data_IF_470277623406
#
_entry.id   IF_470277623406
#
_cell.length_a   1.000
_cell.length_b   1.000
_cell.length_c   1.000
_cell.angle_alpha   90.00
_cell.angle_beta   90.00
_cell.angle_gamma   90.00
#
_symmetry.space_group_name_H-M   'P 1'
#
loop_
_entity.id
_entity.type
_entity.pdbx_description
1 polymer ?
#
# COMPACT_ATOMS: atom_id res chain seq x y z
N UNK A 1 -26.61 -1.75 -25.76
CA UNK A 1 -26.78 -3.75 -26.25
C UNK A 1 -25.38 -4.01 -27.13
N UNK A 2 -24.60 -4.93 -26.86
CA UNK A 2 -23.50 -5.68 -27.16
C UNK A 2 -23.89 -6.40 -28.30
N UNK A 3 -24.24 -6.31 -29.85
CA UNK A 3 -24.68 -7.16 -30.54
C UNK A 3 -22.93 -7.72 -30.98
N UNK A 4 -23.27 -9.06 -30.54
CA UNK A 4 -21.62 -9.44 -31.24
C UNK A 4 -22.03 -10.54 -32.25
N UNK A 5 -21.79 -10.68 -33.40
CA UNK A 5 -21.91 -12.28 -34.34
C UNK A 5 -20.85 -12.64 -34.27
N UNK A 6 -21.94 -13.89 -33.60
CA UNK A 6 -20.60 -15.00 -32.98
C UNK A 6 -21.24 -16.45 -33.91
N UNK A 7 -20.74 -17.39 -34.17
CA UNK A 7 -20.76 -18.51 -34.72
C UNK A 7 -21.59 -19.59 -33.53
N UNK A 8 -21.90 -20.48 -33.70
CA UNK A 8 -23.38 -20.81 -33.02
C UNK A 8 -22.10 -22.22 -32.16
N UNK A 9 -21.37 -22.09 -31.92
CA UNK A 9 -20.21 -22.85 -31.09
C UNK A 9 -19.32 -21.78 -30.24
N UNK A 10 -19.36 -20.26 -30.51
CA UNK A 10 -18.36 -19.70 -29.46
C UNK A 10 -18.93 -18.98 -28.16
N UNK A 11 -17.84 -19.46 -26.99
CA UNK A 11 -17.81 -19.19 -26.16
C UNK A 11 -17.32 -17.72 -25.84
N UNK A 12 -18.48 -17.12 -24.88
CA UNK A 12 -17.98 -15.34 -24.68
C UNK A 12 -17.69 -15.81 -23.42
N UNK A 13 -16.33 -15.12 -23.37
CA UNK A 13 -15.93 -14.82 -22.20
C UNK A 13 -15.64 -13.79 -21.52
N UNK A 14 -15.72 -13.31 -20.08
CA UNK A 14 -15.71 -12.76 -19.40
C UNK A 14 -14.48 -12.47 -18.46
N UNK A 15 -13.11 -12.51 -18.87
CA UNK A 15 -12.36 -12.86 -18.01
C UNK A 15 -12.22 -12.30 -16.61
N UNK A 16 -12.28 -11.35 -16.73
CA UNK A 16 -12.31 -10.54 -15.17
C UNK A 16 -13.37 -10.76 -13.99
N UNK A 17 -14.55 -11.63 -14.89
CA UNK A 17 -15.73 -12.00 -13.90
C UNK A 17 -15.57 -13.39 -13.43
N UNK A 18 -14.72 -13.87 -14.55
CA UNK A 18 -14.83 -15.68 -14.58
C UNK A 18 -15.76 -16.03 -14.61
N UNK A 19 -16.72 -15.32 -16.08
CA UNK A 19 -18.19 -15.96 -16.15
C UNK A 19 -17.65 -16.07 -17.74
N UNK A 20 -18.39 -17.66 -18.15
CA UNK A 20 -17.97 -17.72 -19.84
C UNK A 20 -19.55 -18.04 -20.03
N UNK A 21 -20.17 -17.65 -21.08
CA UNK A 21 -21.59 -17.61 -21.88
C UNK A 21 -21.27 -18.73 -22.81
N UNK A 22 -21.90 -19.50 -23.14
CA UNK A 22 -22.09 -20.14 -24.70
C UNK A 22 -23.17 -20.49 -24.92
N UNK A 23 -23.52 -20.85 -26.28
CA UNK A 23 -24.81 -21.29 -26.82
C UNK A 23 -24.96 -22.45 -26.74
N UNK A 24 -25.71 -23.48 -26.19
CA UNK A 24 -26.00 -24.81 -26.00
C UNK A 24 -26.57 -25.42 -27.21
N UNK A 25 -27.76 -24.78 -27.49
CA UNK A 25 -28.86 -25.04 -28.50
C UNK A 25 -29.31 -23.61 -29.39
N UNK A 26 -29.47 -23.59 -30.24
CA UNK A 26 -30.10 -23.08 -31.21
C UNK A 26 -31.35 -23.87 -31.81
N UNK A 27 -32.48 -23.21 -31.97
CA UNK A 27 -33.39 -24.05 -32.73
C UNK A 27 -34.62 -23.30 -32.86
N UNK A 28 -35.19 -23.29 -34.05
CA UNK A 28 -35.66 -22.28 -34.95
C UNK A 28 -35.09 -20.55 -33.85
N UNK A 29 -36.61 -20.07 -33.79
CA UNK A 29 -36.54 -18.53 -32.81
C UNK A 29 -36.64 -18.49 -31.23
N UNK A 30 -35.42 -19.83 -30.88
CA UNK A 30 -34.95 -20.09 -29.73
C UNK A 30 -33.52 -20.65 -29.51
N UNK A 31 -33.11 -19.85 -28.23
CA UNK A 31 -31.58 -19.90 -28.10
C UNK A 31 -31.22 -20.80 -26.51
N UNK A 32 -30.60 -21.80 -26.45
CA UNK A 32 -30.06 -22.14 -24.88
C UNK A 32 -29.13 -21.44 -24.80
N UNK A 33 -28.96 -21.00 -23.78
CA UNK A 33 -27.70 -19.96 -23.21
C UNK A 33 -27.14 -20.55 -21.64
N UNK A 34 -25.89 -21.21 -22.09
CA UNK A 34 -25.36 -21.89 -20.50
C UNK A 34 -24.25 -20.76 -20.35
N UNK A 35 -24.37 -20.32 -18.78
CA UNK A 35 -23.47 -19.73 -18.93
C UNK A 35 -22.96 -20.30 -16.89
N UNK A 36 -21.41 -20.21 -16.95
CA UNK A 36 -20.69 -20.74 -16.05
C UNK A 36 -20.18 -19.74 -15.17
N UNK A 37 -20.65 -19.63 -14.09
CA UNK A 37 -20.46 -18.66 -13.01
C UNK A 37 -19.83 -18.82 -11.82
N UNK A 38 -18.97 -18.62 -11.25
CA UNK A 38 -18.19 -18.53 -9.98
C UNK A 38 -19.06 -18.92 -8.92
N UNK A 39 -19.11 -19.26 -7.63
CA UNK A 39 -19.67 -19.25 -6.65
C UNK A 39 -20.07 -17.93 -5.88
N UNK A 40 -18.97 -17.40 -6.47
CA UNK A 40 -19.26 -15.76 -5.63
C UNK A 40 -20.22 -14.71 -6.61
N UNK A 41 -20.33 -15.19 -8.22
CA UNK A 41 -21.44 -14.32 -8.96
C UNK A 41 -22.92 -15.24 -8.74
N UNK A 42 -23.87 -14.60 -7.98
CA UNK A 42 -24.78 -14.56 -8.59
C UNK A 42 -25.67 -14.34 -9.64
N UNK A 43 -25.83 -15.59 -10.27
CA UNK A 43 -26.88 -15.18 -11.76
C UNK A 43 -28.29 -15.55 -11.03
N UNK A 44 -28.98 -14.39 -11.84
CA UNK A 44 -31.00 -14.23 -11.30
C UNK A 44 -31.37 -14.01 -12.08
N UNK A 45 -32.45 -14.08 -12.43
CA UNK A 45 -33.20 -14.32 -13.72
C UNK A 45 -34.03 -12.59 -12.91
N UNK A 46 -34.24 -11.97 -14.51
CA UNK A 46 -34.60 -11.04 -13.92
C UNK A 46 -35.98 -10.53 -12.87
N UNK A 47 -36.94 -11.90 -13.23
CA UNK A 47 -38.08 -11.76 -12.30
C UNK A 47 -37.80 -12.22 -11.10
N UNK A 48 -36.71 -13.01 -10.66
CA UNK A 48 -36.77 -13.09 -9.47
C UNK A 48 -35.80 -11.67 -8.71
N UNK A 49 -35.63 -10.82 -9.51
CA UNK A 49 -34.59 -9.57 -8.99
C UNK A 49 -35.43 -8.76 -8.02
N UNK A 50 -36.79 -8.42 -7.93
CA UNK A 50 -37.97 -7.90 -6.96
C UNK A 50 -38.02 -8.77 -6.01
N UNK A 51 -38.19 -9.73 -6.53
CA UNK A 51 -38.85 -10.92 -4.72
C UNK A 51 -37.24 -10.86 -4.03
N UNK A 52 -36.35 -11.35 -5.02
CA UNK A 52 -35.02 -11.65 -3.86
C UNK A 52 -34.76 -10.43 -3.41
N UNK A 53 -34.58 -8.70 -3.96
CA UNK A 53 -35.04 -7.63 -3.72
C UNK A 53 -35.70 -7.35 -2.44
N UNK A 54 -36.76 -7.54 -2.36
CA UNK A 54 -37.63 -7.83 -1.21
C UNK A 54 -37.00 -8.30 -0.10
N UNK A 55 -36.42 -9.80 -0.54
CA UNK A 55 -36.25 -11.05 0.43
C UNK A 55 -34.84 -10.87 0.97
N UNK A 56 -34.54 -10.14 0.43
CA UNK A 56 -32.42 -9.71 1.18
C UNK A 56 -32.81 -8.36 1.44
N UNK A 57 -33.92 -7.46 1.19
CA UNK A 57 -33.96 -6.01 2.47
C UNK A 57 -34.77 -7.16 3.50
N UNK A 58 -35.69 -8.05 3.33
CA UNK A 58 -36.02 -8.87 4.56
C UNK A 58 -35.20 -8.97 5.56
N UNK A 59 -34.19 -10.15 4.96
CA UNK A 59 -33.47 -10.72 5.56
C UNK A 59 -32.35 -9.92 6.00
N UNK A 60 -31.71 -8.49 5.27
CA UNK A 60 -30.48 -7.86 5.55
C UNK A 60 -31.71 -6.96 6.52
N UNK A 61 -32.90 -6.62 6.85
CA UNK A 61 -33.43 -5.93 7.95
C UNK A 61 -33.62 -6.95 9.35
N UNK A 62 -33.02 -8.08 8.94
CA UNK A 62 -33.27 -9.18 10.09
C UNK A 62 -31.85 -9.52 10.68
N UNK A 63 -30.72 -9.32 9.71
CA UNK A 63 -29.85 -9.67 10.17
C UNK A 63 -28.61 -8.14 10.03
N UNK A 64 -29.09 -6.64 9.98
CA UNK A 64 -28.51 -5.89 9.68
C UNK A 64 -29.19 -4.42 9.52
N UNK A 65 -30.41 -4.49 10.89
CA UNK A 65 -30.54 -3.22 11.09
C UNK A 65 -29.06 -2.73 11.74
N UNK A 66 -28.36 -1.99 11.01
CA UNK A 66 -27.69 -0.66 11.90
C UNK A 66 -26.64 -0.35 9.93
N UNK A 67 -27.05 0.21 9.30
CA UNK A 67 -26.05 0.83 8.31
C UNK A 67 -25.95 1.17 6.83
N UNK A 68 -27.03 2.14 6.30
CA UNK A 68 -26.98 2.36 4.76
C UNK A 68 -25.70 3.05 3.98
N UNK A 69 -24.91 3.65 5.00
CA UNK A 69 -23.88 3.58 4.05
C UNK A 69 -22.78 2.60 4.02
N UNK A 70 -23.15 1.05 4.59
CA UNK A 70 -22.11 0.24 4.12
C UNK A 70 -22.68 -0.45 2.45
N UNK A 71 -23.93 -0.05 2.22
CA UNK A 71 -24.54 -0.91 0.78
C UNK A 71 -23.79 0.36 -0.36
N UNK A 72 -23.67 1.45 -0.10
CA UNK A 72 -23.45 2.81 -1.13
C UNK A 72 -21.61 2.20 -0.89
N UNK A 73 -20.92 2.64 0.09
CA UNK A 73 -19.47 2.20 0.02
C UNK A 73 -19.50 0.62 -0.65
N UNK A 74 -20.02 -0.55 -0.75
CA UNK A 74 -19.34 -1.34 -1.84
C UNK A 74 -20.30 -1.13 -3.11
N UNK A 75 -20.65 -0.35 -3.59
CA UNK A 75 -21.25 -0.15 -4.90
C UNK A 75 -20.59 1.26 -5.31
N UNK A 76 -19.71 2.37 -4.41
CA UNK A 76 -18.11 3.23 -4.81
C UNK A 76 -17.60 2.22 -5.59
N UNK A 77 -16.84 1.53 -4.45
CA UNK A 77 -15.43 0.68 -4.41
C UNK A 77 -16.31 -0.22 -6.33
N UNK A 78 -17.03 -1.25 -5.85
CA UNK A 78 -17.16 -1.72 -7.18
C UNK A 78 -16.91 -0.95 -8.57
N UNK A 79 -17.37 0.78 -8.85
CA UNK A 79 -17.18 1.06 -9.75
C UNK A 79 -15.96 1.45 -9.68
N UNK A 80 -15.22 1.81 -9.34
CA UNK A 80 -13.57 2.25 -9.16
C UNK A 80 -12.90 1.30 -9.57
N UNK A 81 -12.81 -0.13 -8.98
CA UNK A 81 -12.22 -1.50 -9.26
C UNK A 81 -12.27 -1.65 -10.87
N UNK A 82 -13.57 -1.09 -11.40
CA UNK A 82 -14.42 -1.07 -12.80
C UNK A 82 -13.32 -0.15 -13.65
N UNK A 83 -13.43 0.79 -13.20
CA UNK A 83 -12.23 2.46 -13.70
C UNK A 83 -11.01 2.28 -14.15
N UNK A 84 -10.13 1.29 -12.74
CA UNK A 84 -8.88 1.02 -12.65
C UNK A 84 -8.71 -0.11 -13.56
N UNK A 85 -9.56 -1.51 -13.55
CA UNK A 85 -9.49 -2.21 -14.64
C UNK A 85 -9.44 -2.12 -16.27
N UNK A 86 -10.24 -0.84 -16.32
CA UNK A 86 -10.62 -0.85 -17.68
C UNK A 86 -9.29 0.01 -18.19
N UNK A 87 -8.62 1.32 -17.23
CA UNK A 87 -7.19 1.69 -17.61
C UNK A 87 -5.95 0.63 -17.54
N UNK A 88 -6.12 -0.36 -17.14
CA UNK A 88 -5.21 -1.56 -16.87
C UNK A 88 -5.38 -1.90 -18.32
N UNK A 89 -6.61 -2.41 -18.71
CA UNK A 89 -6.66 -3.01 -20.12
C UNK A 89 -6.40 -2.13 -21.59
N UNK A 90 -6.43 -0.68 -21.28
CA UNK A 90 -5.86 0.21 -21.67
C UNK A 90 -4.30 0.42 -22.06
N UNK A 91 -3.94 0.03 -21.03
CA UNK A 91 -2.46 0.02 -20.89
C UNK A 91 -1.72 -0.77 -22.40
N UNK A 92 -2.85 -1.88 -22.00
CA UNK A 92 -2.21 -3.58 -22.11
C UNK A 92 -2.35 -3.44 -23.65
N UNK A 93 -3.52 -2.64 -24.50
CA UNK A 93 -3.61 -2.32 -26.12
C UNK A 93 -2.79 -1.64 -26.20
N UNK A 94 -2.32 -0.68 -25.74
CA UNK A 94 -1.34 0.51 -25.99
C UNK A 94 0.54 -0.32 -26.14
N UNK A 95 0.48 -1.31 -25.10
CA UNK A 95 2.07 -1.60 -25.47
C UNK A 95 2.00 -2.69 -26.22
N UNK A 96 0.71 -3.11 -26.30
CA UNK A 96 0.57 -4.36 -27.81
C UNK A 96 0.70 -3.65 -29.28
N UNK A 97 0.17 -2.62 -29.13
CA UNK A 97 0.45 -1.25 -30.34
C UNK A 97 1.49 -0.57 -30.60
N UNK A 98 2.57 -0.84 -29.75
CA UNK A 98 4.18 -0.13 -29.47
C UNK A 98 3.87 1.28 -29.13
N UNK A 99 2.75 1.76 -28.67
CA UNK A 99 2.64 2.96 -27.65
C UNK A 99 3.12 3.15 -26.29
N UNK A 100 4.19 2.99 -26.61
CA UNK A 100 4.61 3.14 -25.10
C UNK A 100 4.58 4.49 -24.44
N UNK A 101 4.88 5.49 -24.64
CA UNK A 101 4.44 6.81 -23.92
C UNK A 101 3.49 6.99 -23.56
N UNK A 102 2.38 6.61 -24.29
CA UNK A 102 0.88 6.68 -24.34
C UNK A 102 0.19 5.49 -22.81
N UNK A 103 1.38 4.27 -23.18
CA UNK A 103 0.86 3.22 -22.00
C UNK A 103 1.47 3.72 -20.65
N UNK A 104 2.63 4.73 -20.55
CA UNK A 104 3.30 5.00 -19.72
C UNK A 104 2.35 5.91 -18.48
N UNK A 105 1.78 7.09 -19.51
CA UNK A 105 0.53 7.88 -19.44
C UNK A 105 -0.60 7.06 -18.36
N UNK A 106 -0.97 6.45 -19.32
CA UNK A 106 -2.34 5.43 -18.51
C UNK A 106 -2.05 4.74 -17.42
N UNK A 107 -0.87 4.08 -17.04
CA UNK A 107 -0.67 3.49 -16.32
C UNK A 107 -0.20 3.99 -14.94
N UNK A 108 0.09 5.40 -15.32
CA UNK A 108 0.13 6.53 -14.11
C UNK A 108 -0.87 7.16 -13.49
N UNK A 109 -2.00 6.83 -14.56
CA UNK A 109 -3.14 7.44 -14.16
C UNK A 109 -3.98 6.48 -13.48
N UNK A 110 -4.10 5.21 -13.90
CA UNK A 110 -4.40 3.97 -13.21
C UNK A 110 -4.25 4.06 -12.23
N UNK A 111 -2.91 3.89 -11.76
CA UNK A 111 -2.12 3.55 -10.28
C UNK A 111 -2.70 4.91 -9.34
N UNK A 112 -3.10 6.32 -10.34
CA UNK A 112 -3.62 7.30 -9.71
C UNK A 112 -4.92 6.91 -8.84
N UNK A 113 -5.45 6.35 -9.61
CA UNK A 113 -6.93 6.31 -9.31
C UNK A 113 -7.03 4.65 -8.34
N UNK A 114 -6.02 3.82 -8.46
CA UNK A 114 -6.22 2.39 -7.19
C UNK A 114 -5.41 2.84 -5.80
N UNK A 115 -4.87 4.33 -6.31
CA UNK A 115 -4.25 4.66 -4.63
C UNK A 115 -5.84 5.45 -3.95
N UNK A 116 -6.31 6.07 -4.81
CA UNK A 116 -7.54 6.83 -4.46
C UNK A 116 -8.21 5.54 -3.94
N UNK A 117 -8.60 4.53 -4.02
CA UNK A 117 -9.61 3.22 -3.78
C UNK A 117 -9.25 2.88 -2.24
N UNK A 118 -7.61 2.93 -2.12
CA UNK A 118 -6.77 2.64 -1.17
C UNK A 118 -7.12 3.27 -0.05
N UNK A 119 -6.94 5.28 -0.45
CA UNK A 119 -7.18 5.94 0.58
C UNK A 119 -8.88 6.39 0.95
N UNK A 120 -10.00 5.80 0.40
CA UNK A 120 -11.30 5.56 0.78
C UNK A 120 -11.73 4.28 1.62
N UNK A 121 -11.04 3.31 1.77
CA UNK A 121 -11.37 2.14 2.88
C UNK A 121 -11.67 2.95 4.08
N UNK A 122 -11.63 3.87 4.62
CA UNK A 122 -12.21 4.82 5.70
C UNK A 122 -12.49 5.85 5.32
N UNK A 123 -13.93 5.84 5.96
CA UNK A 123 -14.90 6.84 6.58
C UNK A 123 -14.12 7.69 7.76
N UNK A 124 -13.63 8.93 8.12
CA UNK A 124 -13.00 9.40 9.54
C UNK A 124 -14.18 9.26 10.16
N UNK A 125 -13.81 7.82 10.36
CA UNK A 125 -14.39 7.28 12.12
C UNK A 125 -13.74 8.00 13.15
N UNK A 126 -14.27 9.23 13.52
CA UNK A 126 -13.56 10.18 14.79
C UNK A 126 -13.07 9.36 15.27
N UNK A 127 -11.78 10.00 15.10
CA UNK A 127 -10.67 8.95 15.74
C UNK A 127 -10.57 8.83 17.50
N UNK A 128 -10.11 7.45 17.30
CA UNK A 128 -10.31 7.10 18.71
C UNK A 128 -8.89 7.31 19.03
N UNK A 129 -8.02 8.15 19.27
CA UNK A 129 -7.13 9.09 19.38
C UNK A 129 -5.54 8.24 18.74
N UNK A 130 -6.22 8.28 17.18
CA UNK A 130 -4.40 7.30 16.94
C UNK A 130 -3.34 7.95 17.24
N UNK A 131 -2.61 6.80 18.18
CA UNK A 131 -1.49 7.63 18.57
C UNK A 131 -0.83 7.79 17.16
N UNK A 132 0.34 9.36 17.96
CA UNK A 132 0.25 9.64 16.27
C UNK A 132 1.79 8.81 15.58
N UNK A 133 1.67 8.68 14.15
CA UNK A 133 2.12 8.81 13.13
C UNK A 133 3.83 9.00 13.71
N UNK A 134 4.89 7.71 14.27
CA UNK A 134 5.73 7.81 14.57
C UNK A 134 6.49 8.41 12.75
N UNK A 135 7.77 9.84 13.55
CA UNK A 135 8.72 10.10 12.12
C UNK A 135 9.88 9.67 12.62
N UNK A 136 10.42 9.31 11.48
CA UNK A 136 11.71 8.52 10.67
C UNK A 136 13.13 9.35 10.04
N UNK A 137 13.97 9.59 10.04
CA UNK A 137 14.78 9.90 9.54
C UNK A 137 15.73 9.16 9.12
N UNK A 138 15.57 8.49 7.78
CA UNK A 138 16.63 7.91 6.97
C UNK A 138 17.86 8.44 6.62
N UNK A 139 18.84 7.87 6.91
CA UNK A 139 20.10 8.51 6.37
C UNK A 139 21.37 7.32 5.91
N UNK A 140 21.23 7.68 4.59
CA UNK A 140 21.57 6.43 3.58
C UNK A 140 22.20 7.14 2.45
N UNK A 141 23.39 6.77 1.53
CA UNK A 141 23.83 7.77 0.44
C UNK A 141 23.27 7.09 -1.16
N UNK A 142 23.46 5.89 -0.68
CA UNK A 142 22.50 5.39 -2.02
C UNK A 142 21.38 5.75 -2.43
N UNK A 143 20.93 6.22 -3.15
CA UNK A 143 19.47 6.48 -3.61
C UNK A 143 18.41 5.47 -3.61
N UNK A 144 18.37 4.55 -4.25
CA UNK A 144 18.09 3.53 -4.36
C UNK A 144 17.71 2.59 -3.29
N UNK A 145 18.46 2.02 -2.69
CA UNK A 145 18.70 1.32 -1.12
C UNK A 145 17.48 2.55 -0.05
N UNK A 146 18.29 4.41 -0.04
CA UNK A 146 17.20 4.96 0.50
C UNK A 146 15.52 4.49 0.19
N UNK A 147 15.47 4.80 -1.38
CA UNK A 147 14.12 5.15 -1.81
C UNK A 147 13.22 3.82 -1.10
N UNK A 148 14.14 2.61 -1.65
CA UNK A 148 13.04 1.04 -1.39
C UNK A 148 12.89 0.94 0.25
N UNK A 149 14.09 1.49 0.91
CA UNK A 149 13.77 1.23 2.53
C UNK A 149 12.38 1.96 2.91
N UNK A 150 12.53 3.53 2.76
CA UNK A 150 11.89 4.56 2.29
C UNK A 150 10.12 4.13 2.60
N UNK A 151 10.36 3.34 1.17
CA UNK A 151 8.82 2.78 0.78
C UNK A 151 8.52 1.88 2.15
N UNK A 152 9.08 1.18 2.50
CA UNK A 152 8.55 -0.39 3.39
C UNK A 152 8.64 0.17 4.44
N UNK A 153 9.29 1.18 4.87
CA UNK A 153 8.76 2.01 6.70
C UNK A 153 7.60 2.71 6.19
N UNK A 154 6.96 3.39 5.34
CA UNK A 154 6.30 3.93 4.68
C UNK A 154 4.71 2.96 5.10
N UNK A 155 4.86 2.34 4.33
CA UNK A 155 3.97 0.76 4.38
C UNK A 155 3.61 0.54 5.53
N UNK A 156 4.60 0.81 6.39
CA UNK A 156 4.28 -0.12 7.64
C UNK A 156 4.07 0.90 8.65
N UNK A 157 3.31 2.22 8.44
CA UNK A 157 2.87 3.23 8.95
C UNK A 157 3.69 4.26 10.02
N UNK A 158 4.90 4.67 9.42
CA UNK A 158 5.85 5.24 9.62
C UNK A 158 5.82 6.64 8.81
N UNK A 159 5.77 8.26 8.98
CA UNK A 159 6.15 9.19 8.18
C UNK A 159 7.86 8.85 7.78
N UNK A 160 8.20 9.31 6.61
CA UNK A 160 10.05 8.82 6.50
C UNK A 160 10.39 10.31 5.48
N UNK A 161 11.18 10.77 6.08
CA UNK A 161 11.86 11.86 5.88
C UNK A 161 13.41 10.96 5.20
N UNK A 162 13.99 11.61 4.17
CA UNK A 162 15.49 10.92 3.57
C UNK A 162 16.64 11.79 3.80
N UNK A 163 17.49 11.36 4.12
CA UNK A 163 18.79 12.90 3.98
C UNK A 163 19.79 11.51 3.52
N UNK A 164 20.48 12.08 2.42
CA UNK A 164 22.13 11.94 1.61
C UNK A 164 23.05 11.79 2.38
N UNK A 165 23.42 12.05 3.28
CA UNK A 165 24.55 12.05 4.24
C UNK A 165 24.37 12.87 6.15
N UNK A 166 25.17 12.83 6.95
CA UNK A 166 25.41 13.10 7.97
C UNK A 166 24.84 14.95 8.07
N UNK A 167 25.49 15.77 7.42
CA UNK A 167 25.15 17.43 7.27
C UNK A 167 23.59 17.21 7.03
N UNK A 168 22.67 16.54 6.32
CA UNK A 168 21.65 16.71 5.69
C UNK A 168 20.51 15.88 6.73
N UNK A 169 20.98 15.07 7.44
CA UNK A 169 20.79 14.66 8.46
C UNK A 169 20.77 15.54 9.85
N UNK A 170 21.31 16.66 9.83
CA UNK A 170 21.57 17.58 11.05
C UNK A 170 20.87 18.37 11.06
N UNK A 171 20.46 19.02 9.69
CA UNK A 171 19.49 20.41 9.29
C UNK A 171 18.09 19.76 8.88
N UNK A 172 17.65 18.10 9.04
CA UNK A 172 16.60 18.21 9.16
C UNK A 172 16.14 17.59 10.25
N UNK A 173 17.02 17.55 11.08
CA UNK A 173 16.77 17.30 13.04
C UNK A 173 16.62 18.31 13.22
N UNK A 174 17.37 19.53 13.04
CA UNK A 174 16.69 20.90 13.41
C UNK A 174 15.00 21.52 12.83
N UNK A 175 14.57 21.06 12.28
CA UNK A 175 13.04 21.63 11.81
C UNK A 175 12.45 21.58 13.24
N UNK A 176 11.71 22.10 12.94
CA UNK A 176 9.83 22.18 14.11
C UNK A 176 9.54 20.59 13.78
N UNK A 177 9.47 19.80 13.01
CA UNK A 177 8.85 18.75 12.50
C UNK A 177 10.15 17.62 12.84
N UNK A 178 10.30 17.23 14.47
CA UNK A 178 11.35 16.51 14.64
C UNK A 178 11.40 15.02 14.67
N UNK A 179 12.16 14.67 13.80
CA UNK A 179 12.21 12.71 13.75
C UNK A 179 11.88 12.15 15.36
N UNK A 180 10.93 11.11 15.53
CA UNK A 180 11.03 10.46 16.68
C UNK A 180 12.48 9.30 16.54
N UNK A 181 12.77 9.02 15.42
CA UNK A 181 14.17 8.18 14.99
C UNK A 181 14.66 8.63 14.54
N UNK A 182 16.08 8.27 14.53
CA UNK A 182 17.15 7.98 13.04
C UNK A 182 17.48 6.94 12.38
N UNK A 183 17.65 6.29 11.73
CA UNK A 183 17.96 4.92 10.52
C UNK A 183 19.22 5.62 10.02
N UNK A 184 20.50 5.36 10.66
CA UNK A 184 21.55 6.04 10.17
C UNK A 184 22.65 4.80 9.53
N UNK A 185 22.68 4.89 8.20
CA UNK A 185 24.23 4.12 7.53
C UNK A 185 25.22 4.44 8.35
N UNK A 186 26.26 3.52 8.79
CA UNK A 186 27.28 3.77 9.03
C UNK A 186 28.57 3.52 7.54
N UNK A 187 28.33 3.48 6.85
CA UNK A 187 28.98 3.30 5.38
C UNK A 187 29.17 4.16 4.06
N UNK A 188 28.97 5.25 4.85
CA UNK A 188 28.85 6.49 4.19
C UNK A 188 30.24 7.14 3.84
N UNK A 189 30.69 7.39 2.76
CA UNK A 189 31.82 8.04 2.49
C UNK A 189 32.17 9.82 2.51
N UNK A 190 30.97 10.27 2.64
CA UNK A 190 30.89 11.90 2.69
C UNK A 190 31.07 12.34 3.71
N UNK A 191 30.42 11.71 5.00
CA UNK A 191 30.63 12.25 6.86
C UNK A 191 30.09 10.93 7.49
N UNK A 192 31.32 10.61 8.25
CA UNK A 192 30.94 9.00 9.12
C UNK A 192 29.87 9.84 9.98
N UNK A 193 29.06 8.08 10.03
CA UNK A 193 28.00 8.36 10.70
C UNK A 193 28.19 8.13 12.23
N UNK A 194 29.60 7.51 12.79
CA UNK A 194 29.87 8.13 14.29
C UNK A 194 29.85 9.47 14.13
N UNK A 195 30.26 10.63 13.14
CA UNK A 195 30.27 12.10 13.70
C UNK A 195 29.02 12.35 13.69
N UNK A 196 27.82 12.27 13.32
CA UNK A 196 25.97 12.68 13.18
C UNK A 196 26.00 11.92 14.71
N UNK A 197 26.38 10.92 14.83
CA UNK A 197 25.90 9.90 16.05
C UNK A 197 26.31 10.87 17.20
N UNK A 198 27.73 11.16 17.32
CA UNK A 198 28.08 12.22 18.20
C UNK A 198 27.43 13.31 18.15
N UNK A 199 27.01 14.07 17.12
CA UNK A 199 26.27 15.11 16.88
C UNK A 199 25.34 15.33 17.74
N UNK A 200 24.37 14.14 17.48
CA UNK A 200 23.09 14.03 17.96
C UNK A 200 23.09 13.77 19.30
N UNK A 201 23.93 13.15 19.93
CA UNK A 201 23.95 13.06 21.19
C UNK A 201 24.56 14.15 22.51
N UNK A 202 25.39 14.82 21.67
CA UNK A 202 25.94 16.43 22.00
C UNK A 202 25.03 17.16 22.43
N UNK A 203 23.49 17.08 21.69
CA UNK A 203 22.90 17.58 21.94
C UNK A 203 21.71 17.62 22.76
N UNK A 204 21.51 18.33 24.14
CA UNK A 204 20.32 17.83 24.97
C UNK A 204 18.52 18.04 24.23
N UNK A 205 18.47 19.02 23.14
CA UNK A 205 17.19 18.38 22.78
C UNK A 205 17.08 17.31 21.70
N UNK A 206 17.75 16.58 21.40
CA UNK A 206 17.83 14.89 21.16
C UNK A 206 17.98 14.12 21.54
N UNK A 207 17.95 13.71 22.86
CA UNK A 207 17.83 13.06 24.10
C UNK A 207 16.87 11.91 23.43
N UNK A 208 15.50 12.31 23.00
CA UNK A 208 14.70 11.89 23.15
C UNK A 208 13.74 10.64 21.50
N UNK A 209 15.45 11.47 20.57
CA UNK A 209 15.17 10.68 19.32
C UNK A 209 16.04 9.45 19.57
N UNK A 210 15.71 8.73 18.91
CA UNK A 210 16.16 7.13 19.23
C UNK A 210 17.15 7.08 17.77
N UNK A 211 18.51 6.24 17.85
CA UNK A 211 19.27 6.89 16.68
C UNK A 211 19.41 5.07 16.53
N UNK A 212 19.26 4.40 15.31
CA UNK A 212 19.82 3.17 14.72
C UNK A 212 20.71 3.22 13.85
N UNK A 213 21.85 2.15 13.74
CA UNK A 213 22.54 2.54 12.80
C UNK A 213 22.37 1.05 12.26
N UNK A 214 22.79 1.33 10.92
CA UNK A 214 22.69 -0.11 9.79
C UNK A 214 24.39 -0.02 9.68
N UNK A 215 24.67 -1.38 9.10
CA UNK A 215 25.88 -1.72 8.85
C UNK A 215 26.82 -2.85 8.20
N UNK A 216 27.47 -3.17 7.32
CA UNK A 216 27.28 -4.21 6.18
C UNK A 216 28.81 -4.91 6.96
N UNK A 217 28.87 -4.30 8.10
CA UNK A 217 29.86 -4.81 9.13
C UNK A 217 29.52 -5.72 10.67
N UNK A 218 30.67 -6.03 11.26
CA UNK A 218 30.33 -6.50 12.77
C UNK A 218 30.09 -5.21 13.43
N UNK A 219 28.88 -4.80 14.42
CA UNK A 219 28.73 -3.80 15.15
C UNK A 219 30.30 -3.82 16.25
N UNK A 220 30.77 -4.49 16.24
CA UNK A 220 31.58 -4.06 17.53
C UNK A 220 32.94 -3.66 16.78
N UNK A 221 33.04 -3.65 15.26
CA UNK A 221 33.81 -2.76 15.05
C UNK A 221 33.83 -1.33 14.60
N UNK A 222 32.72 -1.05 14.33
CA UNK A 222 32.12 0.08 14.45
C UNK A 222 32.45 1.76 15.13
N UNK A 223 33.17 0.88 16.84
CA UNK A 223 33.40 1.58 17.50
C UNK A 223 32.34 2.83 18.16
N UNK A 224 31.10 2.57 18.12
CA UNK A 224 29.89 2.85 18.65
C UNK A 224 28.98 1.99 19.82
N UNK A 225 29.37 2.39 21.03
CA UNK A 225 28.62 1.43 21.99
C UNK A 225 27.16 1.51 21.83
N UNK A 226 26.53 0.47 22.46
CA UNK A 226 24.97 0.80 22.78
C UNK A 226 24.71 1.37 23.83
N UNK A 227 23.95 2.27 23.58
CA UNK A 227 23.27 2.93 24.87
C UNK A 227 23.07 4.06 24.39
N UNK A 228 23.09 5.13 25.94
CA UNK A 228 22.39 6.67 25.86
C UNK A 228 23.81 7.51 25.21
N UNK A 229 25.12 7.22 25.06
CA UNK A 229 26.13 7.75 23.98
C UNK A 229 26.08 7.68 23.18
N UNK A 230 25.60 6.33 22.34
CA UNK A 230 25.92 5.51 20.90
C UNK A 230 24.35 5.59 20.19
N UNK A 231 24.15 4.87 20.22
CA UNK A 231 23.08 3.98 18.92
C UNK A 231 21.99 2.92 20.41
N UNK A 232 20.71 3.33 19.99
CA UNK A 232 19.74 2.33 20.66
C UNK A 232 19.97 1.01 20.17
N UNK A 233 19.96 0.88 19.15
CA UNK A 233 20.54 -0.64 18.48
C UNK A 233 20.96 -0.28 16.98
N UNK A 234 21.87 -1.55 16.80
CA UNK A 234 22.51 -2.19 15.64
C UNK A 234 21.18 -3.17 14.26
N UNK A 235 21.40 -2.48 13.12
CA UNK A 235 20.74 -3.25 12.14
C UNK A 235 22.38 -3.91 11.25
N UNK A 236 21.96 -4.93 11.19
CA UNK A 236 23.64 -5.82 9.97
C UNK A 236 22.44 -5.81 8.82
N UNK A 237 23.12 -5.14 7.62
CA UNK A 237 22.93 -5.80 5.82
C UNK A 237 23.23 -7.16 5.78
N UNK A 238 22.75 -7.78 5.08
CA UNK A 238 20.92 -7.30 4.70
C UNK A 238 20.03 -7.09 5.83
N UNK A 239 19.44 -5.72 5.33
CA UNK A 239 18.28 -5.66 6.44
C UNK A 239 17.13 -6.34 5.47
N UNK A 240 16.27 -7.28 6.60
CA UNK A 240 15.04 -7.60 6.65
C UNK A 240 14.06 -6.82 7.13
N UNK A 241 13.47 -6.18 6.58
CA UNK A 241 12.60 -4.98 6.39
C UNK A 241 11.73 -5.54 7.98
N UNK A 242 10.73 -6.71 7.60
CA UNK A 242 9.87 -7.14 8.68
C UNK A 242 10.33 -7.09 9.78
N UNK A 243 11.63 -7.34 9.92
CA UNK A 243 12.02 -7.49 11.22
C UNK A 243 12.90 -6.47 11.97
N UNK A 244 13.10 -5.21 11.21
CA UNK A 244 13.31 -4.09 11.50
C UNK A 244 12.29 -3.22 12.37
N UNK A 245 11.24 -3.16 11.29
CA UNK A 245 10.03 -2.47 11.87
C UNK A 245 9.30 -3.11 12.70
N UNK A 246 9.80 -4.26 13.53
CA UNK A 246 9.48 -5.12 14.75
C UNK A 246 10.05 -4.70 15.69
N UNK A 247 11.43 -4.05 15.54
CA UNK A 247 12.26 -3.80 16.33
C UNK A 247 12.28 -2.05 16.34
N UNK A 248 12.08 -1.55 15.71
CA UNK A 248 11.78 -0.27 15.89
C UNK A 248 11.04 0.21 16.23
N UNK A 249 9.66 -0.48 16.41
CA UNK A 249 8.44 -0.17 16.58
C UNK A 249 8.64 -0.48 18.19
N UNK A 250 8.66 -2.00 18.68
CA UNK A 250 9.31 -1.66 20.40
C UNK A 250 10.23 -1.32 21.04
N UNK A 251 11.11 -0.46 20.57
CA UNK A 251 12.06 0.38 20.97
C UNK A 251 11.58 2.00 21.40
N UNK A 252 10.64 2.04 20.65
CA UNK A 252 9.93 2.98 20.75
C UNK A 252 8.34 3.38 21.94
N UNK A 253 7.77 1.78 21.85
CA UNK A 253 7.10 1.77 22.80
C UNK A 253 7.54 1.77 24.56
N UNK A 254 9.66 1.42 24.58
CA UNK A 254 9.80 0.98 25.87
C UNK A 254 9.82 2.68 26.51
N UNK A 255 9.92 3.71 25.19
CA UNK A 255 10.53 5.14 25.95
C UNK A 255 9.52 5.63 26.55
N UNK A 256 8.05 5.18 26.53
CA UNK A 256 7.02 5.36 27.13
C UNK A 256 6.40 5.42 28.26
N UNK A 257 7.24 4.85 29.31
CA UNK A 257 7.32 4.80 30.62
C UNK A 257 8.23 5.24 31.64
#
# INVERSE_FOLDING_TARGET
>A
MLVLSRGPQDKVVFPNLGISVEILRVSGNKVRIGVDAPDNVRVLRHELVDTLGAQLQAEAAKQGADDPAAAKRRHDLRNRLNTAHLGLSLVQKQLEAGLQDDALESLARAITQLDRIDSEQDPPAKPPATPPRRRALLVEDDQNESELLAGYLRLSGFEVDTAADGLQALVQLARQDRPDMVLLDMNMPRMNGRKTIDTIRANPDYRGVKVFAVTGEDPGSGGVEIGPRGVDRWFTKPIKPGELVREMSGDLEHAGH
#
